data_IF_506568363056
#
_entry.id   IF_506568363056
#
_cell.length_a   1.000
_cell.length_b   1.000
_cell.length_c   1.000
_cell.angle_alpha   90.00
_cell.angle_beta   90.00
_cell.angle_gamma   90.00
#
_symmetry.space_group_name_H-M   'P 1'
#
loop_
_entity.id
_entity.type
_entity.pdbx_description
1 polymer ?
#
# COMPACT_ATOMS: atom_id res chain seq x y z
N UNK A 1 10.57 12.86 -3.74
CA UNK A 1 9.52 12.48 -3.29
C UNK A 1 8.42 13.32 -2.76
N UNK A 2 7.24 13.30 -2.92
CA UNK A 2 6.29 14.43 -2.76
C UNK A 2 5.51 13.33 -1.10
N UNK A 3 6.04 13.78 0.16
CA UNK A 3 4.87 12.92 1.23
C UNK A 3 3.49 13.23 0.89
N UNK A 4 2.92 14.26 0.63
CA UNK A 4 1.42 14.59 0.81
C UNK A 4 0.67 13.29 0.01
N UNK A 5 1.26 13.69 -1.61
CA UNK A 5 1.05 12.85 -2.69
C UNK A 5 1.13 11.11 -2.16
N UNK A 6 2.16 10.93 -1.35
CA UNK A 6 1.82 9.44 -0.52
C UNK A 6 1.35 9.19 0.38
N UNK A 7 1.00 10.58 1.62
CA UNK A 7 -0.33 10.14 2.35
C UNK A 7 -1.22 9.68 1.46
N UNK A 8 -1.76 10.58 0.80
CA UNK A 8 -3.28 10.11 0.34
C UNK A 8 -3.22 9.14 -0.89
N UNK A 9 -2.14 8.73 -1.09
CA UNK A 9 -2.04 7.63 -1.90
C UNK A 9 -2.21 5.91 -1.43
N UNK A 10 -1.39 6.31 -0.35
CA UNK A 10 -1.35 5.35 1.04
C UNK A 10 -2.86 5.13 1.59
N UNK A 11 -3.56 6.25 1.90
CA UNK A 11 -4.97 6.15 2.50
C UNK A 11 -5.74 5.81 1.88
N UNK A 12 -5.17 6.19 -0.05
CA UNK A 12 -6.86 5.57 -0.66
C UNK A 12 -6.77 4.53 -1.06
N UNK A 13 -5.97 3.47 -0.55
CA UNK A 13 -5.54 1.79 -0.68
C UNK A 13 -6.36 1.49 0.82
N UNK A 14 -5.87 2.48 2.06
CA UNK A 14 -7.03 1.58 3.21
C UNK A 14 -8.66 1.98 2.81
N UNK A 15 -8.66 2.88 2.54
CA UNK A 15 -10.29 3.73 2.62
C UNK A 15 -10.77 2.35 1.31
N UNK A 16 -10.19 1.52 0.63
CA UNK A 16 -10.47 0.94 -0.91
C UNK A 16 -10.92 -0.35 0.17
N UNK A 17 -9.92 -0.69 0.63
CA UNK A 17 -9.91 -2.01 1.58
C UNK A 17 -10.77 -2.21 2.82
N UNK A 18 -11.47 -0.74 3.95
CA UNK A 18 -12.13 -1.01 4.06
C UNK A 18 -13.98 -0.56 3.76
N UNK A 19 -13.61 0.02 2.54
CA UNK A 19 -15.22 0.06 1.64
C UNK A 19 -15.83 -0.93 0.92
N UNK A 20 -14.68 -1.87 0.55
CA UNK A 20 -14.81 -2.75 -0.25
C UNK A 20 -15.15 -4.27 -0.16
N UNK A 21 -15.75 -5.12 -0.30
CA UNK A 21 -15.86 -6.59 -0.30
C UNK A 21 -14.72 -6.88 -1.08
N UNK A 22 -14.19 -7.89 -1.05
CA UNK A 22 -12.55 -8.63 -2.29
C UNK A 22 -13.07 -9.96 -1.10
N UNK A 23 -13.75 -10.58 -2.19
CA UNK A 23 -14.59 -11.65 -1.52
C UNK A 23 -13.51 -13.18 -2.22
N UNK A 24 -12.31 -12.68 -3.07
CA UNK A 24 -11.45 -14.17 -2.88
C UNK A 24 -10.20 -13.75 -2.71
N UNK A 25 -9.93 -12.67 -1.66
CA UNK A 25 -8.76 -12.69 -1.14
C UNK A 25 -9.12 -12.51 -0.25
N UNK A 26 -7.93 -13.12 1.08
CA UNK A 26 -7.94 -13.36 2.22
C UNK A 26 -7.86 -12.40 3.15
N UNK A 27 -8.85 -12.25 3.95
CA UNK A 27 -8.62 -11.19 5.11
C UNK A 27 -7.09 -11.05 5.35
N UNK A 28 -6.36 -11.83 6.00
CA UNK A 28 -5.17 -11.85 6.05
C UNK A 28 -4.20 -10.97 5.50
N UNK A 29 -4.58 -11.50 3.85
CA UNK A 29 -3.69 -11.04 2.60
C UNK A 29 -4.18 -9.34 2.80
N UNK A 30 -5.58 -8.67 2.70
CA UNK A 30 -5.75 -7.37 3.15
C UNK A 30 -5.44 -7.01 4.33
N UNK A 31 -5.53 -7.63 5.45
CA UNK A 31 -4.44 -7.02 6.61
C UNK A 31 -3.41 -6.85 6.98
N UNK A 32 -2.30 -7.52 6.26
CA UNK A 32 -1.06 -7.65 5.70
C UNK A 32 -0.76 -6.23 4.58
N UNK A 33 -1.28 -5.99 3.77
CA UNK A 33 -1.30 -4.75 3.16
C UNK A 33 -1.88 -3.27 3.78
N UNK A 34 -3.30 -3.55 4.42
CA UNK A 34 -3.69 -2.34 5.22
C UNK A 34 -2.23 -2.01 6.22
N UNK A 35 -2.07 -3.12 6.89
CA UNK A 35 -0.77 -2.82 7.75
C UNK A 35 1.05 -1.96 7.32
N UNK A 36 0.77 -2.58 6.43
CA UNK A 36 2.29 -1.90 5.49
C UNK A 36 1.54 -0.39 4.81
N UNK A 37 0.51 -0.43 4.58
CA UNK A 37 0.05 1.25 4.13
C UNK A 37 -0.40 2.65 4.97
N UNK A 38 -0.40 1.90 6.30
CA UNK A 38 -0.54 2.26 7.73
C UNK A 38 0.63 2.77 7.98
N UNK A 39 1.78 2.20 7.82
CA UNK A 39 2.79 2.53 7.98
C UNK A 39 3.63 3.39 7.07
N UNK A 40 3.09 3.35 5.72
CA UNK A 40 3.90 4.52 4.78
C UNK A 40 2.90 5.71 5.21
N UNK A 41 1.67 5.35 5.04
CA UNK A 41 0.86 6.65 5.70
C UNK A 41 1.19 7.49 6.78
N UNK A 42 1.59 7.10 8.11
CA UNK A 42 1.91 7.48 8.75
C UNK A 42 3.53 8.19 9.02
N UNK A 43 4.10 7.63 8.68
CA UNK A 43 5.53 8.52 7.96
C UNK A 43 5.34 9.35 7.31
N UNK A 44 4.67 9.30 5.83
CA UNK A 44 4.41 10.20 5.29
C UNK A 44 3.76 11.77 6.03
N UNK A 45 2.66 11.17 6.83
CA UNK A 45 2.40 12.61 7.61
C UNK A 45 3.10 12.75 8.01
N UNK A 46 4.26 12.65 8.68
CA UNK A 46 5.14 12.95 9.54
C UNK A 46 6.63 13.73 8.32
N UNK A 47 6.72 13.81 7.42
CA UNK A 47 7.45 14.13 6.36
C UNK A 47 8.45 13.25 6.08
N UNK A 48 8.62 11.53 6.90
CA UNK A 48 9.88 11.26 6.91
C UNK A 48 9.68 10.10 5.89
N UNK A 49 10.66 9.68 5.21
CA UNK A 49 10.55 8.37 3.67
C UNK A 49 10.51 7.46 5.04
N UNK A 50 9.07 6.43 4.56
CA UNK A 50 8.75 5.32 5.08
C UNK A 50 10.27 3.83 4.81
N UNK A 51 10.81 4.02 3.34
CA UNK A 51 12.00 3.09 3.57
C UNK A 51 13.36 3.40 3.55
N UNK A 52 12.99 4.41 4.43
CA UNK A 52 14.28 4.60 4.90
C UNK A 52 14.15 4.16 6.79
N UNK A 53 12.89 4.38 7.41
CA UNK A 53 12.73 4.44 8.66
C UNK A 53 12.51 2.21 8.77
N UNK A 54 12.06 2.06 7.52
CA UNK A 54 12.34 0.06 8.06
C UNK A 54 13.54 -0.20 8.50
N UNK A 55 13.87 -1.50 9.46
CA UNK A 55 14.70 -1.97 10.04
C UNK A 55 15.38 -2.41 8.64
N UNK A 56 16.66 -2.28 8.87
CA UNK A 56 18.02 -3.20 8.02
C UNK A 56 17.38 -4.59 7.33
N UNK A 57 17.24 -4.82 6.02
CA UNK A 57 16.86 -5.57 5.27
C UNK A 57 15.67 -6.27 5.24
N UNK A 58 14.47 -5.34 5.93
CA UNK A 58 13.34 -5.07 5.30
C UNK A 58 13.07 -4.52 4.56
N UNK A 59 12.41 -4.93 3.80
CA UNK A 59 11.17 -4.31 2.59
C UNK A 59 9.86 -4.64 2.80
N UNK A 60 9.08 -3.33 2.17
CA UNK A 60 8.17 -3.53 1.87
C UNK A 60 7.32 -4.68 1.09
N UNK A 61 6.43 -5.65 0.94
CA UNK A 61 6.02 -6.38 -0.02
C UNK A 61 4.47 -6.69 0.01
N UNK A 62 4.12 -5.84 0.27
CA UNK A 62 2.60 -5.24 -0.45
C UNK A 62 2.31 -5.53 -1.93
N UNK A 63 3.30 -4.61 -2.87
CA UNK A 63 3.17 -4.96 -4.45
C UNK A 63 3.42 -6.22 -4.64
N UNK A 64 4.40 -7.27 -4.13
CA UNK A 64 4.51 -8.77 -4.49
C UNK A 64 3.41 -9.57 -4.14
N UNK A 65 2.68 -9.06 -2.96
CA UNK A 65 1.26 -10.15 -2.52
C UNK A 65 0.37 -9.20 -3.61
N UNK A 66 0.60 -7.78 -3.77
CA UNK A 66 -0.53 -7.59 -4.62
C UNK A 66 -0.58 -8.08 -6.50
N UNK A 67 0.25 -8.51 -6.39
CA UNK A 67 0.47 -9.06 -7.96
C UNK A 67 0.28 -10.58 -7.96
N UNK A 68 0.25 -10.89 -6.79
CA UNK A 68 -0.01 -12.78 -6.81
C UNK A 68 -1.24 -12.54 -6.26
N UNK A 69 -1.93 -11.92 -5.55
CA UNK A 69 -3.43 -12.41 -4.95
C UNK A 69 -4.62 -11.86 -5.44
N UNK A 70 -3.92 -10.44 -6.15
CA UNK A 70 -5.03 -9.46 -6.57
C UNK A 70 -5.12 -9.96 -8.59
N UNK A 71 -6.25 -10.22 -8.82
CA UNK A 71 -6.72 -11.11 -10.15
C UNK A 71 -8.36 -10.56 -10.70
N UNK A 72 -8.55 -10.59 -9.73
CA UNK A 72 -9.93 -9.99 -9.81
C UNK A 72 -10.66 -8.56 -10.61
N UNK A 73 -11.67 -8.12 -10.75
CA UNK A 73 -12.03 -7.20 -11.76
C UNK A 73 -11.95 -5.83 -10.81
N UNK A 74 -12.43 -6.56 -9.29
CA UNK A 74 -12.77 -5.10 -8.11
C UNK A 74 -11.11 -5.65 -7.68
N UNK A 75 -10.53 -6.41 -7.75
CA UNK A 75 -8.91 -6.17 -6.94
C UNK A 75 -8.12 -5.87 -7.85
N UNK A 76 -7.77 -5.92 -9.24
CA UNK A 76 -7.24 -4.76 -10.29
C UNK A 76 -7.49 -3.05 -9.60
N UNK A 77 -8.92 -3.04 -9.53
CA UNK A 77 -8.56 -1.68 -8.71
C UNK A 77 -7.42 -1.11 -7.58
N UNK A 78 -8.25 -2.06 -6.73
CA UNK A 78 -7.11 -1.94 -5.68
C UNK A 78 -5.51 -2.39 -5.51
N UNK A 79 -5.09 -3.54 -6.89
CA UNK A 79 -3.55 -3.45 -7.31
C UNK A 79 -3.41 -2.34 -8.14
N UNK A 80 -4.19 -1.07 -8.88
CA UNK A 80 -3.83 0.00 -9.44
C UNK A 80 -3.44 1.12 -8.23
N UNK A 81 -4.11 1.25 -7.24
CA UNK A 81 -4.14 1.62 -6.21
C UNK A 81 -2.49 1.76 -5.12
N UNK A 82 -2.13 0.20 -5.61
CA UNK A 82 -0.80 -0.26 -4.93
C UNK A 82 -0.08 0.04 -5.72
N UNK A 83 -0.05 -0.05 -6.90
CA UNK A 83 1.47 0.70 -7.41
C UNK A 83 0.98 2.00 -8.10
N UNK A 84 0.59 2.98 -7.77
CA UNK A 84 0.52 4.57 -7.67
C UNK A 84 1.27 4.51 -5.90
N UNK A 85 0.87 4.00 -5.09
CA UNK A 85 1.79 4.34 -4.00
C UNK A 85 3.48 3.61 -3.98
N UNK A 86 3.32 2.81 -4.77
CA UNK A 86 4.91 2.08 -5.49
C UNK A 86 5.64 3.23 -6.45
N UNK A 87 5.04 3.51 -6.94
CA UNK A 87 5.34 4.77 -8.32
C UNK A 87 5.99 5.92 -7.21
N UNK A 88 5.22 6.54 -6.14
CA UNK A 88 5.77 6.98 -5.13
C UNK A 88 7.02 7.42 -4.41
N UNK A 89 7.35 5.66 -4.23
CA UNK A 89 8.06 5.46 -2.91
C UNK A 89 9.68 5.25 -3.74
N UNK A 90 9.24 4.42 -5.38
CA UNK A 90 10.44 4.22 -5.86
C UNK A 90 11.01 5.71 -6.75
N UNK A 91 10.09 6.60 -7.07
CA UNK A 91 9.86 8.04 -7.97
C UNK A 91 11.05 8.89 -6.85
N UNK A 92 12.36 8.92 -6.59
CA UNK A 92 13.34 9.86 -5.88
C UNK A 92 13.26 11.15 -6.11
#
# INVERSE_FOLDING_TARGET
>A
MDYKLLYASANNVIKFINNNTLEYVSTEILTSIKSQMLFICDNAANGVNPSEVLPPETKFTYAIIASRELSSPSELVLKGLIDEVTKLLINR
#
